data_IF_615145336603
#
_entry.id   IF_615145336603
#
_cell.length_a   1.000
_cell.length_b   1.000
_cell.length_c   1.000
_cell.angle_alpha   90.00
_cell.angle_beta   90.00
_cell.angle_gamma   90.00
#
_symmetry.space_group_name_H-M   'P 1'
#
loop_
_entity.id
_entity.type
_entity.pdbx_description
1 polymer ?
#
# COMPACT_ATOMS: atom_id res chain seq x y z
N UNK A 1 4.34 15.62 -5.95
CA UNK A 1 2.78 15.64 -6.74
C UNK A 1 2.89 14.32 -7.04
N UNK A 2 1.55 13.27 -7.33
CA UNK A 2 1.87 11.85 -7.68
C UNK A 2 0.69 11.71 -8.42
N UNK A 3 0.84 11.30 -9.97
CA UNK A 3 0.04 10.80 -10.90
C UNK A 3 -0.05 9.39 -11.76
N UNK A 4 -0.58 8.92 -12.33
CA UNK A 4 -0.88 8.27 -13.41
C UNK A 4 -0.72 7.81 -14.57
N UNK A 5 0.01 7.47 -15.50
CA UNK A 5 -0.51 7.51 -17.19
C UNK A 5 -0.43 6.09 -17.85
N UNK A 6 -1.50 5.74 -18.14
CA UNK A 6 -1.47 4.55 -18.74
C UNK A 6 -1.75 4.77 -20.51
N UNK A 7 -1.07 3.63 -20.94
CA UNK A 7 -1.29 3.03 -22.18
C UNK A 7 -2.57 2.62 -22.57
N UNK A 8 -3.74 2.44 -23.13
CA UNK A 8 -5.20 1.86 -23.40
C UNK A 8 -4.72 0.58 -24.56
N UNK A 9 -3.37 0.77 -25.13
CA UNK A 9 -3.29 -0.55 -26.37
C UNK A 9 -2.89 -1.21 -25.64
N UNK A 10 -1.04 -1.31 -24.15
CA UNK A 10 -0.54 -2.21 -24.06
C UNK A 10 -0.93 -2.51 -22.98
N UNK A 11 -1.70 -1.41 -22.27
CA UNK A 11 -2.28 -2.06 -20.75
C UNK A 11 -1.39 -1.58 -20.05
N UNK A 12 -0.16 -0.90 -20.39
CA UNK A 12 1.53 -0.73 -19.01
C UNK A 12 1.25 0.66 -18.89
N UNK A 13 1.40 1.46 -17.95
CA UNK A 13 1.69 2.86 -17.64
C UNK A 13 2.66 3.47 -16.80
N UNK A 14 3.14 4.48 -16.32
CA UNK A 14 4.21 4.67 -15.33
C UNK A 14 3.36 5.59 -14.03
N UNK A 15 3.16 5.61 -13.19
CA UNK A 15 3.06 6.14 -11.70
C UNK A 15 4.10 7.04 -11.43
N UNK A 16 4.14 8.18 -11.30
CA UNK A 16 5.25 9.37 -11.17
C UNK A 16 5.17 10.23 -9.75
N UNK A 17 5.93 9.88 -8.57
CA UNK A 17 5.86 10.97 -7.75
C UNK A 17 7.31 12.08 -8.23
N UNK A 18 6.87 12.89 -7.83
CA UNK A 18 7.86 14.52 -7.75
C UNK A 18 7.97 15.16 -6.56
N UNK A 19 8.87 14.97 -5.85
CA UNK A 19 9.33 15.53 -5.01
C UNK A 19 9.93 16.80 -4.97
N UNK A 20 9.44 18.23 -5.04
CA UNK A 20 10.40 19.40 -5.35
C UNK A 20 10.85 20.14 -4.11
N UNK A 21 12.25 20.34 -4.31
CA UNK A 21 12.73 21.43 -3.72
C UNK A 21 13.12 22.04 -3.93
N UNK A 22 14.11 23.71 -3.20
CA UNK A 22 14.25 24.84 -3.69
C UNK A 22 15.20 24.92 -4.34
N UNK A 23 15.97 23.83 -4.75
CA UNK A 23 17.29 23.42 -5.43
C UNK A 23 17.51 22.37 -6.20
N UNK A 24 16.28 21.35 -6.43
CA UNK A 24 16.23 20.44 -7.14
C UNK A 24 14.79 19.57 -7.40
N UNK A 25 14.61 18.75 -7.96
CA UNK A 25 13.48 18.02 -8.08
C UNK A 25 13.92 16.67 -8.55
N UNK A 26 13.28 15.71 -7.25
CA UNK A 26 13.52 14.64 -7.60
C UNK A 26 12.14 13.73 -7.97
N UNK A 27 12.52 12.74 -8.78
CA UNK A 27 11.20 11.72 -9.43
C UNK A 27 11.53 10.53 -9.32
N UNK A 28 10.33 9.97 -8.94
CA UNK A 28 10.01 8.11 -8.39
C UNK A 28 8.79 7.91 -9.93
N UNK A 29 9.77 6.70 -10.57
CA UNK A 29 9.24 6.30 -11.68
C UNK A 29 8.40 4.47 -11.30
N UNK A 30 7.36 4.46 -10.86
CA UNK A 30 7.10 3.21 -10.82
C UNK A 30 6.31 2.90 -12.47
N UNK A 31 6.74 1.80 -12.77
CA UNK A 31 6.37 1.13 -13.88
C UNK A 31 5.06 -0.14 -13.47
N UNK A 32 4.05 0.60 -14.17
CA UNK A 32 2.30 -0.27 -13.67
C UNK A 32 2.17 -0.78 -14.98
N UNK A 33 1.45 -2.11 -14.55
CA UNK A 33 0.64 -3.03 -15.48
C UNK A 33 -0.76 -2.62 -15.57
N UNK A 34 -1.90 -2.98 -16.03
CA UNK A 34 -3.08 -2.92 -15.79
C UNK A 34 -3.49 -4.52 -15.91
N UNK A 35 -3.30 -4.97 -14.66
CA UNK A 35 -4.66 -6.38 -14.70
C UNK A 35 -5.83 -6.15 -14.32
N UNK A 36 -6.63 -6.85 -14.55
CA UNK A 36 -8.51 -6.98 -14.42
C UNK A 36 -8.40 -5.08 -14.63
N UNK A 37 -8.11 -4.38 -15.63
CA UNK A 37 -8.42 -2.86 -15.47
C UNK A 37 -8.28 -1.88 -14.35
N UNK A 38 -6.93 -2.64 -13.70
CA UNK A 38 -6.14 -1.94 -12.60
C UNK A 38 -5.11 -1.58 -12.37
N UNK A 39 -4.42 -0.41 -11.91
CA UNK A 39 -2.75 -0.28 -11.54
C UNK A 39 -2.38 -1.48 -10.67
N UNK A 40 -1.28 -1.74 -11.28
CA UNK A 40 -0.92 -2.59 -10.39
C UNK A 40 0.94 -2.64 -11.00
N UNK A 41 1.64 -2.56 -9.58
CA UNK A 41 3.23 -2.60 -10.07
C UNK A 41 3.53 -3.89 -10.95
N UNK A 42 4.36 -3.37 -12.00
CA UNK A 42 5.08 -4.35 -12.62
C UNK A 42 6.21 -5.13 -11.85
N UNK A 43 6.49 -6.44 -12.77
CA UNK A 43 7.11 -6.99 -12.05
C UNK A 43 8.79 -6.58 -12.35
N UNK A 44 9.57 -6.80 -11.34
CA UNK A 44 11.23 -6.30 -11.86
C UNK A 44 11.13 -6.20 -13.17
N UNK A 45 11.21 -7.44 -13.46
CA UNK A 45 12.18 -7.67 -14.78
C UNK A 45 11.33 -6.96 -16.05
N UNK A 46 10.20 -7.27 -15.96
CA UNK A 46 9.10 -6.53 -17.06
C UNK A 46 9.51 -4.91 -17.01
N UNK A 47 9.72 -4.41 -16.08
CA UNK A 47 9.98 -3.36 -15.49
C UNK A 47 11.21 -2.12 -15.79
N UNK A 48 12.06 -3.37 -15.78
CA UNK A 48 13.38 -3.07 -16.21
C UNK A 48 13.72 -3.35 -17.76
N UNK A 49 12.99 -4.17 -18.42
CA UNK A 49 12.62 -4.05 -19.71
C UNK A 49 11.99 -3.23 -20.62
N UNK A 50 10.72 -2.28 -19.76
CA UNK A 50 9.84 -1.72 -20.23
C UNK A 50 10.26 -0.10 -20.27
N UNK A 51 11.44 0.10 -18.91
CA UNK A 51 12.37 1.05 -18.67
C UNK A 51 13.24 1.51 -19.88
N UNK A 52 13.95 0.39 -20.13
CA UNK A 52 15.26 0.60 -21.26
C UNK A 52 14.88 0.55 -22.25
N UNK A 53 13.42 0.32 -22.62
CA UNK A 53 12.59 -0.23 -24.19
C UNK A 53 12.65 1.45 -24.31
N UNK A 54 12.13 2.35 -23.75
CA UNK A 54 11.77 3.56 -23.23
C UNK A 54 12.70 4.31 -23.48
N UNK A 55 14.32 4.07 -23.60
CA UNK A 55 15.11 4.76 -23.42
C UNK A 55 15.18 5.67 -21.81
N UNK A 56 15.06 5.37 -20.72
CA UNK A 56 15.19 5.86 -19.49
C UNK A 56 16.52 4.32 -19.28
N UNK A 57 17.57 5.84 -19.16
CA UNK A 57 19.17 5.01 -18.37
C UNK A 57 18.17 4.31 -16.75
N UNK A 58 19.39 3.46 -16.60
CA UNK A 58 18.62 2.43 -15.41
C UNK A 58 18.49 3.36 -14.49
N UNK A 59 16.69 3.44 -14.13
CA UNK A 59 16.23 3.62 -13.00
C UNK A 59 16.82 2.60 -11.76
N UNK A 60 17.72 3.65 -11.12
CA UNK A 60 18.36 3.14 -9.92
C UNK A 60 17.21 2.93 -8.83
N UNK A 61 15.99 2.24 -9.22
CA UNK A 61 15.48 1.82 -8.05
C UNK A 61 14.77 0.62 -8.86
N UNK A 62 14.63 -0.44 -9.25
CA UNK A 62 13.40 -1.55 -8.88
C UNK A 62 13.09 -2.33 -7.44
N UNK A 63 11.88 -1.48 -7.06
CA UNK A 63 11.59 -2.10 -5.40
C UNK A 63 11.03 -3.52 -6.05
N UNK A 64 11.64 -4.73 -5.79
CA UNK A 64 11.10 -6.19 -5.36
C UNK A 64 10.19 -5.39 -4.35
N UNK A 65 8.68 -5.25 -4.47
CA UNK A 65 7.68 -5.27 -3.41
C UNK A 65 7.88 -7.20 -2.73
N UNK A 66 8.72 -7.10 -1.36
CA UNK A 66 8.11 -8.01 -0.95
C UNK A 66 6.99 -8.42 -0.51
N UNK A 67 6.67 -9.58 -0.70
CA UNK A 67 4.91 -10.20 -0.42
C UNK A 67 5.73 -11.44 0.63
N UNK A 68 4.43 -11.13 1.83
CA UNK A 68 4.84 -11.90 2.64
C UNK A 68 3.35 -12.52 2.94
N UNK A 69 3.22 -13.95 3.31
CA UNK A 69 1.99 -14.74 3.79
C UNK A 69 1.54 -14.22 5.32
N UNK A 70 0.40 -13.72 5.43
CA UNK A 70 0.14 -13.22 7.24
C UNK A 70 -0.87 -13.50 7.57
N UNK A 71 -1.26 -14.17 8.61
CA UNK A 71 -2.53 -15.12 8.90
C UNK A 71 -2.76 -14.38 10.27
N UNK A 72 -4.09 -14.42 10.65
CA UNK A 72 -4.86 -14.52 11.85
C UNK A 72 -5.39 -16.10 11.96
N UNK A 73 -5.00 -16.53 12.63
CA UNK A 73 -5.42 -18.07 12.80
C UNK A 73 -5.92 -18.57 11.48
N UNK A 74 -6.42 -19.37 10.95
CA UNK A 74 -6.73 -20.09 9.17
C UNK A 74 -7.25 -19.16 8.33
N UNK A 75 -7.11 -18.08 8.75
CA UNK A 75 -7.27 -16.85 7.88
C UNK A 75 -6.24 -16.10 7.15
N UNK A 76 -5.59 -16.33 5.86
CA UNK A 76 -4.48 -16.29 5.64
C UNK A 76 -4.91 -14.62 4.66
N UNK A 77 -3.52 -14.01 4.18
CA UNK A 77 -3.45 -13.16 2.99
C UNK A 77 -1.80 -12.76 2.94
N UNK A 78 -1.91 -12.95 1.14
CA UNK A 78 -0.49 -12.72 0.87
C UNK A 78 -0.28 -11.03 0.86
N UNK A 79 0.42 -10.63 1.59
CA UNK A 79 0.26 -8.84 2.14
C UNK A 79 1.64 -8.21 1.58
N UNK A 80 1.43 -7.06 0.48
CA UNK A 80 2.33 -6.30 0.01
C UNK A 80 3.60 -5.75 1.33
N UNK A 81 4.98 -5.71 1.36
CA UNK A 81 5.40 -5.20 2.64
C UNK A 81 5.80 -3.79 2.05
N UNK A 82 5.60 -3.35 3.07
CA UNK A 82 5.85 -1.28 2.91
C UNK A 82 7.17 -0.67 4.37
N UNK A 83 8.18 -0.95 3.75
CA UNK A 83 9.21 -0.68 4.82
C UNK A 83 9.49 0.83 4.56
N UNK A 84 9.68 1.17 3.56
CA UNK A 84 10.19 2.68 3.20
C UNK A 84 8.93 3.88 3.16
N UNK A 85 10.00 5.00 3.63
CA UNK A 85 8.95 6.50 4.06
C UNK A 85 8.09 6.65 2.39
N UNK A 86 8.91 6.61 1.59
CA UNK A 86 8.12 6.90 0.37
C UNK A 86 6.85 5.94 0.08
N UNK A 87 6.93 4.85 0.17
CA UNK A 87 6.05 3.59 0.35
C UNK A 87 4.93 3.68 1.32
N UNK A 88 5.31 4.18 2.37
CA UNK A 88 4.51 4.16 3.78
C UNK A 88 3.46 5.23 3.27
N UNK A 89 3.85 6.13 2.45
CA UNK A 89 2.96 7.33 2.08
C UNK A 89 1.63 7.54 1.14
N UNK A 90 2.56 6.14 0.39
CA UNK A 90 1.43 5.90 -0.66
C UNK A 90 0.45 4.95 -0.83
N UNK A 91 0.94 3.65 0.07
CA UNK A 91 -0.38 2.96 0.55
C UNK A 91 -0.93 2.07 -0.67
N UNK A 92 -2.27 2.09 -0.08
CA UNK A 92 -3.53 2.05 -1.32
C UNK A 92 -3.91 2.40 -2.29
N UNK A 93 -3.29 3.89 -2.44
CA UNK A 93 -3.96 5.22 -3.07
C UNK A 93 -3.93 4.45 -4.39
N UNK A 94 -4.96 4.94 -5.08
CA UNK A 94 -5.14 4.79 -6.73
C UNK A 94 -5.35 3.39 -7.27
N UNK A 95 -5.41 2.70 -6.77
CA UNK A 95 -5.76 0.94 -6.49
C UNK A 95 -7.23 0.78 -6.76
N UNK A 96 -8.00 0.25 -7.45
CA UNK A 96 -9.44 -0.15 -7.35
C UNK A 96 -9.71 -1.24 -6.95
N UNK A 97 -9.29 -1.95 -6.56
CA UNK A 97 -9.69 -3.51 -6.15
C UNK A 97 -8.13 -3.94 -5.47
N UNK A 98 -8.83 -4.77 -4.88
CA UNK A 98 -7.76 -5.81 -4.13
C UNK A 98 -8.44 -7.05 -4.04
N UNK A 99 -7.55 -7.65 -4.40
CA UNK A 99 -7.87 -9.24 -4.13
C UNK A 99 -8.30 -9.60 -2.67
N UNK A 100 -9.52 -10.62 -2.60
CA UNK A 100 -9.75 -10.82 -0.72
C UNK A 100 -8.64 -11.36 0.03
N UNK A 101 -7.37 -12.10 -0.94
CA UNK A 101 -6.55 -13.13 -0.68
C UNK A 101 -5.34 -12.19 -0.82
N UNK A 102 -5.73 -11.21 -0.62
CA UNK A 102 -4.28 -9.82 -0.53
C UNK A 102 -4.93 -8.75 0.29
N UNK A 103 -3.27 -8.05 1.05
CA UNK A 103 -3.24 -6.88 1.50
C UNK A 103 -2.26 -6.13 1.84
N UNK A 104 -1.80 -5.15 2.43
CA UNK A 104 -0.42 -4.10 2.71
C UNK A 104 -0.15 -4.70 4.24
N UNK A 105 1.13 -4.66 4.27
CA UNK A 105 1.53 -4.69 5.36
C UNK A 105 2.83 -3.39 5.85
N UNK A 106 2.19 -2.49 6.92
CA UNK A 106 3.42 -1.32 6.53
C UNK A 106 4.20 -1.93 7.99
N UNK A 107 5.42 -1.26 7.89
CA UNK A 107 6.58 -1.93 8.94
C UNK A 107 6.92 -0.21 9.34
N UNK A 108 7.05 0.26 10.58
CA UNK A 108 7.52 1.73 10.57
C UNK A 108 8.51 1.14 11.59
N UNK A 109 9.56 1.50 11.84
CA UNK A 109 10.33 2.30 12.29
C UNK A 109 10.26 2.67 14.30
N UNK A 110 9.51 3.67 13.93
CA UNK A 110 9.47 3.64 15.68
C UNK A 110 8.08 2.58 15.77
N UNK A 111 7.92 2.47 17.16
CA UNK A 111 6.74 2.28 17.91
C UNK A 111 6.38 3.27 18.47
N UNK A 112 5.55 3.74 17.84
CA UNK A 112 4.22 5.14 17.93
C UNK A 112 3.18 5.11 17.42
N UNK A 113 2.21 5.95 18.04
CA UNK A 113 1.34 6.01 16.96
C UNK A 113 1.08 6.78 15.53
N UNK A 114 0.31 5.57 14.59
CA UNK A 114 0.70 5.89 13.29
C UNK A 114 -0.83 6.27 12.57
N UNK A 115 -1.11 7.59 12.65
CA UNK A 115 -2.27 7.78 12.08
C UNK A 115 -1.95 7.61 10.35
N UNK A 116 -3.39 7.09 10.01
CA UNK A 116 -3.30 6.90 8.90
C UNK A 116 -5.09 7.35 8.00
N UNK A 117 -5.31 7.59 6.75
CA UNK A 117 -6.19 8.27 6.28
C UNK A 117 -6.84 7.63 5.03
N UNK A 118 -7.81 8.22 4.09
CA UNK A 118 -7.76 7.10 3.03
C UNK A 118 -7.72 8.78 1.40
N UNK A 119 -6.98 9.44 2.05
CA UNK A 119 -6.64 9.90 0.68
C UNK A 119 -5.99 9.56 -0.57
N UNK A 120 -7.19 9.63 -1.46
CA UNK A 120 -6.67 9.11 -2.82
C UNK A 120 -7.25 7.59 -2.67
N UNK A 121 -7.11 6.65 -1.78
CA UNK A 121 -7.72 5.47 -2.06
C UNK A 121 -9.03 5.21 -2.78
N UNK A 122 -9.59 4.33 -3.54
CA UNK A 122 -10.61 4.14 -4.06
C UNK A 122 -11.18 2.85 -3.90
N UNK A 123 -10.68 2.24 -2.95
CA UNK A 123 -11.27 1.14 -2.49
C UNK A 123 -11.31 1.16 -1.00
N UNK A 124 -12.20 0.65 -0.33
CA UNK A 124 -13.06 1.11 1.08
C UNK A 124 -12.00 -0.40 1.95
N UNK A 125 -11.43 -0.14 3.19
CA UNK A 125 -10.28 -0.69 3.68
C UNK A 125 -11.02 -1.07 5.33
N UNK A 126 -10.56 -2.01 5.83
CA UNK A 126 -10.11 -2.60 7.12
C UNK A 126 -8.56 -1.95 7.37
N UNK A 127 -8.40 -1.06 8.77
CA UNK A 127 -7.22 -1.03 8.57
C UNK A 127 -7.19 -1.63 10.32
N UNK A 128 -6.05 -2.57 9.99
CA UNK A 128 -5.59 -3.18 11.61
C UNK A 128 -4.20 -2.51 12.23
N UNK A 129 -4.25 -2.18 13.45
CA UNK A 129 -2.66 -1.52 13.87
C UNK A 129 -2.24 -2.51 14.87
N UNK A 130 -1.36 -3.07 15.03
CA UNK A 130 -0.73 -4.03 15.54
C UNK A 130 0.49 -3.67 16.28
N UNK A 131 1.24 -4.20 17.37
CA UNK A 131 1.98 -4.07 18.23
C UNK A 131 3.67 -4.92 17.83
N UNK A 132 4.47 -4.39 18.92
CA UNK A 132 5.82 -5.00 18.47
C UNK A 132 5.86 -6.83 18.22
N UNK A 133 4.83 -6.90 18.67
CA UNK A 133 4.33 -8.64 19.09
C UNK A 133 3.23 -9.37 17.82
N UNK A 134 3.24 -8.28 17.32
CA UNK A 134 2.31 -8.70 15.79
C UNK A 134 0.73 -8.76 16.53
N UNK A 135 0.43 -7.88 17.63
CA UNK A 135 -1.14 -8.45 18.13
C UNK A 135 -1.91 -7.20 17.85
N UNK A 136 -3.08 -7.72 17.49
CA UNK A 136 -3.96 -6.61 17.21
C UNK A 136 -4.19 -5.35 18.36
N UNK A 137 -3.87 -4.20 18.35
CA UNK A 137 -4.27 -2.91 19.27
C UNK A 137 -5.68 -2.02 19.02
N UNK A 138 -5.46 -1.88 17.56
CA UNK A 138 -6.69 -0.90 17.17
C UNK A 138 -7.30 -1.53 15.48
N UNK A 139 -8.52 -1.47 15.38
CA UNK A 139 -9.44 -2.24 14.24
C UNK A 139 -10.05 -1.01 13.82
N UNK A 140 -9.98 -0.21 12.55
CA UNK A 140 -10.42 0.99 11.66
C UNK A 140 -11.15 0.02 10.89
N UNK A 141 -12.38 -0.34 11.11
CA UNK A 141 -12.98 -0.99 10.33
C UNK A 141 -14.00 -0.33 8.95
N UNK A 142 -14.26 -0.83 7.88
CA UNK A 142 -15.06 0.08 6.85
C UNK A 142 -14.75 1.73 6.48
N UNK A 143 -13.20 1.61 6.52
CA UNK A 143 -12.88 3.13 5.91
C UNK A 143 -13.23 3.45 4.57
N UNK A 144 -14.06 4.41 4.44
CA UNK A 144 -14.79 4.82 3.40
C UNK A 144 -13.29 5.37 2.11
N UNK A 145 -13.65 5.46 0.77
CA UNK A 145 -12.16 6.22 0.28
C UNK A 145 -12.56 7.92 0.21
N UNK A 146 -11.83 8.59 -0.05
CA UNK A 146 -11.49 10.02 0.15
C UNK A 146 -11.06 10.77 -1.27
N UNK A 147 -11.62 11.48 -1.56
CA UNK A 147 -10.51 12.35 -2.76
C UNK A 147 -10.50 13.51 -2.30
N UNK A 148 -11.28 14.14 -1.29
CA UNK A 148 -11.27 15.45 -1.23
C UNK A 148 -9.76 15.98 -0.62
N UNK A 149 -9.82 17.15 -0.96
CA UNK A 149 -8.71 18.24 -0.10
C UNK A 149 -8.20 17.80 1.03
N UNK A 150 -9.56 17.38 2.17
CA UNK A 150 -9.32 16.93 3.63
C UNK A 150 -9.87 15.53 3.87
N UNK A 151 -9.15 15.23 4.01
CA UNK A 151 -9.57 14.10 4.68
C UNK A 151 -9.89 13.59 5.96
N UNK A 152 -10.65 12.64 6.30
CA UNK A 152 -10.59 12.32 7.94
C UNK A 152 -9.27 11.59 8.02
N UNK A 153 -8.71 11.90 8.99
CA UNK A 153 -7.49 10.68 9.57
C UNK A 153 -8.09 10.12 10.87
N UNK A 154 -7.75 8.63 10.79
CA UNK A 154 -8.07 8.02 11.68
C UNK A 154 -6.71 7.31 12.88
N UNK A 155 -6.59 8.31 13.97
CA UNK A 155 -5.24 8.23 14.47
C UNK A 155 -6.05 7.72 16.22
N UNK A 156 -5.70 6.22 16.22
CA UNK A 156 -5.43 5.37 17.80
C UNK A 156 -4.42 5.93 18.30
N UNK A 157 -5.10 5.88 19.46
CA UNK A 157 -4.27 6.68 21.02
C UNK A 157 -3.15 5.21 21.57
N UNK A 158 -3.71 4.13 20.59
CA UNK A 158 -2.38 2.91 20.82
C UNK A 158 -1.09 3.14 20.24
N UNK A 159 0.17 2.54 20.50
CA UNK A 159 0.82 2.22 19.95
C UNK A 159 0.94 1.49 18.72
N UNK A 160 1.51 1.06 17.75
CA UNK A 160 1.91 0.21 16.72
C UNK A 160 3.46 0.01 16.22
N UNK A 161 3.57 -0.94 15.80
CA UNK A 161 5.15 -1.00 15.46
C UNK A 161 4.50 -1.45 13.81
N UNK A 162 3.67 -2.01 13.56
CA UNK A 162 2.82 -2.74 11.99
C UNK A 162 1.12 -2.06 11.48
N UNK A 163 0.86 -1.86 10.76
CA UNK A 163 -0.65 -1.69 10.04
C UNK A 163 -0.65 -2.49 9.21
N UNK A 164 -1.90 -3.34 9.14
CA UNK A 164 -2.30 -4.32 7.95
C UNK A 164 -3.51 -3.88 7.35
N UNK A 165 -3.14 -3.19 6.16
CA UNK A 165 -4.53 -2.78 5.31
C UNK A 165 -5.28 -3.96 4.64
N UNK A 166 -6.54 -4.38 4.62
CA UNK A 166 -7.10 -5.31 4.03
C UNK A 166 -8.48 -4.84 3.38
N UNK A 167 -9.20 -5.51 2.41
CA UNK A 167 -10.64 -4.90 1.87
C UNK A 167 -11.41 -4.92 3.33
N UNK A 168 -11.77 -4.02 2.93
CA UNK A 168 -13.30 -3.38 3.98
C UNK A 168 -14.41 -5.09 3.98
N UNK A 169 -14.58 -4.52 5.28
CA UNK A 169 -15.53 -6.26 6.08
C UNK A 169 -14.76 -7.38 6.08
N UNK A 170 -13.29 -7.28 6.26
CA UNK A 170 -12.30 -8.60 6.08
C UNK A 170 -12.13 -8.97 7.95
N UNK A 171 -12.00 -7.69 8.48
CA UNK A 171 -11.75 -8.09 9.94
C UNK A 171 -13.26 -8.43 10.69
N UNK A 172 -14.30 -8.02 9.94
CA UNK A 172 -16.03 -8.68 10.51
C UNK A 172 -16.06 -10.23 10.22
N UNK A 173 -15.87 -10.39 8.85
CA UNK A 173 -15.88 -11.61 7.69
C UNK A 173 -15.12 -12.87 9.10
N UNK A 174 -13.89 -12.62 9.22
CA UNK A 174 -12.82 -13.42 10.38
C UNK A 174 -12.99 -13.35 12.11
N UNK A 175 -14.00 -12.47 12.34
CA UNK A 175 -14.07 -12.12 13.92
C UNK A 175 -12.97 -11.94 14.54
N UNK A 176 -12.12 -10.82 13.70
CA UNK A 176 -10.79 -10.57 14.10
C UNK A 176 -11.41 -9.47 15.26
N UNK A 177 -10.66 -9.40 16.42
CA UNK A 177 -10.54 -8.98 17.50
C UNK A 177 -9.03 -8.31 17.97
N UNK A 178 -9.60 -7.32 19.04
CA UNK A 178 -8.08 -6.96 19.48
C UNK A 178 -7.57 -7.82 20.51
N UNK A 179 -6.07 -7.93 20.18
CA UNK A 179 -5.34 -9.15 21.37
C UNK A 179 -4.97 -10.00 20.17
N UNK A 180 -5.53 -10.52 19.12
CA UNK A 180 -5.46 -11.52 18.45
C UNK A 180 -4.20 -11.25 17.65
N UNK A 181 -3.23 -12.23 17.54
CA UNK A 181 -2.17 -12.11 16.61
C UNK A 181 -2.03 -12.92 15.39
N UNK A 182 -1.28 -11.65 14.67
CA UNK A 182 -0.57 -11.90 13.34
C UNK A 182 0.44 -12.98 13.30
N UNK A 183 0.57 -13.87 12.26
CA UNK A 183 1.97 -14.91 12.20
C UNK A 183 1.84 -14.60 10.52
N UNK A 184 3.33 -14.40 10.68
CA UNK A 184 4.43 -14.19 9.30
C UNK A 184 5.07 -15.48 9.18
#
# INVERSE_FOLDING_TARGET
>A
IFDQYFSQETQQGLAVKLEIYKDKIIYHLFPVESIFSQPQLMEKEKSEALLKKQGFLPVIAVNNVEIRKVCFDKNCFYAEVVEKESDLALGMMFRKFLDESRGMLFVFSEYKNHPFWMKNTLIPLDIIWLDEDMRVVYIGENQEPCSEKICKVINPVEKSKYVLELNAGTAQKINLKIGDKLII
#
